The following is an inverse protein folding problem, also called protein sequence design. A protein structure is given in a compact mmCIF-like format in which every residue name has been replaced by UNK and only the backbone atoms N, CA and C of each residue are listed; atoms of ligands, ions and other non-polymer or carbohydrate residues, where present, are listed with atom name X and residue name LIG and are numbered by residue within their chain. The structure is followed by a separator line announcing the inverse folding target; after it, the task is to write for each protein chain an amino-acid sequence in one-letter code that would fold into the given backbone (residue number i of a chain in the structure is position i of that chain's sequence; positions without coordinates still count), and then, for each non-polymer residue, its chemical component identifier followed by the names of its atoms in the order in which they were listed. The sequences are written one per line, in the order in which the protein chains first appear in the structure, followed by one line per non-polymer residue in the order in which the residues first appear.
data_IF_701429794108
#
_entry.id   IF_701429794108
#
_cell.length_a   1.000
_cell.length_b   1.000
_cell.length_c   1.000
_cell.angle_alpha   90.00
_cell.angle_beta   90.00
_cell.angle_gamma   90.00
#
_symmetry.space_group_name_H-M   'P 1'
#
loop_
_entity.id
_entity.type
_entity.pdbx_description
1 polymer ?
#
# COMPACT_ATOMS: atom_id res chain seq x y z
N UNK A 1 9.61 2.38 -11.64
CA UNK A 1 7.97 2.85 -11.49
C UNK A 1 7.78 2.10 -10.11
N UNK A 2 7.23 3.18 -9.33
CA UNK A 2 7.16 3.25 -7.90
C UNK A 2 6.07 1.88 -7.85
N UNK A 3 5.80 1.03 -6.43
CA UNK A 3 4.95 0.17 -6.22
C UNK A 3 3.52 0.55 -6.23
N UNK A 4 3.16 1.86 -5.98
CA UNK A 4 1.90 2.58 -6.04
C UNK A 4 1.24 2.08 -7.21
N UNK A 5 2.35 3.07 -8.67
CA UNK A 5 1.87 2.86 -9.75
C UNK A 5 1.50 1.25 -10.48
N UNK A 6 2.59 0.66 -9.88
CA UNK A 6 2.39 -0.92 -10.65
C UNK A 6 1.14 -1.25 -9.67
N UNK A 7 0.84 -1.39 -8.92
CA UNK A 7 -0.36 -1.56 -8.35
C UNK A 7 -1.38 -1.22 -9.23
N UNK A 8 -1.65 -0.30 -9.98
CA UNK A 8 -2.47 0.13 -10.78
C UNK A 8 -2.62 0.79 -12.36
N UNK A 9 -1.20 0.22 -12.43
CA UNK A 9 -1.18 -0.26 -14.33
C UNK A 9 -1.63 -1.80 -14.33
N UNK A 10 -1.08 -3.03 -13.31
CA UNK A 10 -1.00 -4.59 -13.86
C UNK A 10 -2.34 -4.48 -14.11
N UNK A 11 -3.39 -4.09 -13.33
CA UNK A 11 -4.81 -4.39 -13.25
C UNK A 11 -5.42 -4.12 -15.12
N UNK A 12 -4.74 -2.95 -15.29
CA UNK A 12 -5.77 -1.90 -16.68
C UNK A 12 -4.82 -2.69 -17.95
N UNK A 13 -3.72 -3.59 -17.47
CA UNK A 13 -2.77 -4.50 -18.74
C UNK A 13 -3.30 -5.66 -18.78
N UNK A 14 -3.92 -6.44 -17.51
CA UNK A 14 -4.59 -7.70 -17.86
C UNK A 14 -5.98 -7.34 -18.32
N UNK A 15 -6.92 -6.51 -18.32
CA UNK A 15 -8.03 -6.13 -18.85
C UNK A 15 -7.84 -5.61 -20.56
N UNK A 16 -6.68 -5.49 -20.51
CA UNK A 16 -6.28 -4.99 -22.27
C UNK A 16 -6.03 -6.15 -22.77
N UNK A 17 -5.42 -7.47 -22.06
CA UNK A 17 -5.18 -8.45 -22.41
C UNK A 17 -6.08 -9.17 -22.77
N UNK A 18 -7.47 -9.47 -21.58
CA UNK A 18 -8.78 -10.15 -21.94
C UNK A 18 -9.64 -9.68 -22.98
N UNK A 19 -9.41 -8.29 -23.51
CA UNK A 19 -10.14 -7.52 -25.07
C UNK A 19 -9.66 -8.59 -26.02
N UNK A 20 -8.20 -8.60 -26.12
CA UNK A 20 -7.59 -8.89 -27.33
C UNK A 20 -7.20 -10.51 -26.92
N UNK A 21 -7.38 -11.51 -26.29
CA UNK A 21 -7.31 -12.96 -25.66
C UNK A 21 -7.20 -13.58 -26.91
N UNK A 22 -8.10 -14.02 -27.73
CA UNK A 22 -7.89 -14.72 -29.04
C UNK A 22 -7.08 -14.55 -29.91
N UNK A 23 -6.42 -13.51 -29.51
CA UNK A 23 -5.04 -12.52 -30.84
C UNK A 23 -3.93 -13.38 -29.87
N UNK A 24 -3.49 -12.91 -28.54
CA UNK A 24 -2.70 -13.61 -27.78
C UNK A 24 -2.67 -15.10 -27.74
N UNK A 25 -4.01 -15.73 -27.90
CA UNK A 25 -3.83 -17.58 -28.04
C UNK A 25 -4.02 -17.99 -28.71
N UNK A 26 -3.89 -17.29 -29.90
CA UNK A 26 -3.56 -17.73 -31.32
C UNK A 26 -1.81 -17.51 -31.26
N UNK A 27 -1.40 -16.67 -31.04
CA UNK A 27 0.13 -16.47 -30.81
C UNK A 27 1.11 -17.60 -30.35
N UNK A 28 0.23 -17.73 -28.56
CA UNK A 28 0.80 -18.93 -27.98
C UNK A 28 0.27 -19.62 -27.15
N UNK A 29 -0.17 -20.77 -26.89
CA UNK A 29 -0.72 -21.56 -26.51
C UNK A 29 -0.75 -21.14 -24.44
N UNK A 30 0.14 -20.56 -24.30
CA UNK A 30 0.20 -20.48 -22.77
C UNK A 30 -1.08 -19.20 -22.59
N UNK A 31 -1.74 -18.39 -23.68
CA UNK A 31 -2.11 -16.96 -23.19
C UNK A 31 -3.54 -18.02 -23.30
N UNK A 32 -4.10 -18.07 -21.98
CA UNK A 32 -5.49 -18.99 -21.64
C UNK A 32 -6.42 -17.78 -21.47
N UNK A 33 -8.31 -17.42 -21.28
CA UNK A 33 -8.52 -16.81 -20.63
C UNK A 33 -8.48 -17.03 -19.04
N UNK A 34 -8.01 -18.19 -18.15
CA UNK A 34 -8.00 -18.06 -17.23
C UNK A 34 -6.99 -17.72 -16.39
N UNK A 35 -5.87 -16.92 -17.52
CA UNK A 35 -4.28 -16.33 -16.88
C UNK A 35 -4.72 -14.87 -16.69
N UNK A 36 -5.38 -14.02 -17.03
CA UNK A 36 -6.21 -12.65 -16.40
C UNK A 36 -7.10 -12.86 -15.56
N UNK A 37 -7.99 -13.66 -15.29
CA UNK A 37 -8.63 -13.77 -14.53
C UNK A 37 -7.26 -14.46 -12.97
N UNK A 38 -6.86 -14.97 -12.96
CA UNK A 38 -6.26 -15.50 -12.14
C UNK A 38 -5.30 -14.26 -11.69
N UNK A 39 -4.80 -13.45 -12.28
CA UNK A 39 -3.74 -12.63 -12.67
C UNK A 39 -4.58 -11.45 -11.38
N UNK A 40 -5.80 -10.87 -11.91
CA UNK A 40 -6.34 -10.23 -11.35
C UNK A 40 -6.90 -10.44 -10.33
N UNK A 41 -7.26 -12.09 -9.85
CA UNK A 41 -7.72 -12.22 -8.37
C UNK A 41 -6.31 -12.11 -7.09
N UNK A 42 -4.98 -12.17 -7.96
CA UNK A 42 -4.00 -12.13 -6.99
C UNK A 42 -3.81 -10.66 -6.62
N UNK A 43 -3.82 -9.67 -7.94
CA UNK A 43 -3.47 -8.35 -7.57
C UNK A 43 -5.07 -8.29 -6.26
N UNK A 44 -6.23 -8.61 -7.01
CA UNK A 44 -7.00 -8.01 -5.81
C UNK A 44 -6.56 -8.43 -4.30
N UNK A 45 -6.11 -9.56 -4.16
CA UNK A 45 -5.71 -10.14 -2.54
C UNK A 45 -4.65 -9.43 -2.30
N UNK A 46 -3.64 -9.54 -3.40
CA UNK A 46 -2.48 -8.44 -2.91
C UNK A 46 -2.83 -6.84 -2.58
N UNK A 47 -3.93 -6.23 -2.93
CA UNK A 47 -4.41 -4.86 -2.60
C UNK A 47 -5.51 -5.08 -1.70
N UNK A 48 -6.24 -5.85 -0.99
CA UNK A 48 -6.61 -6.28 0.35
C UNK A 48 -6.11 -6.84 1.68
N UNK A 49 -4.79 -7.22 1.07
CA UNK A 49 -3.99 -7.31 2.27
C UNK A 49 -3.62 -6.19 3.09
N UNK A 50 -4.02 -5.64 4.23
CA UNK A 50 -4.24 -4.23 5.09
C UNK A 50 -3.39 -3.38 4.86
N UNK A 51 -2.88 -2.75 5.43
CA UNK A 51 -1.11 -1.88 5.17
C UNK A 51 -0.38 -1.89 6.13
N UNK A 52 0.84 -2.15 6.44
CA UNK A 52 1.71 -1.81 7.29
C UNK A 52 1.68 -0.88 8.07
N UNK A 53 1.18 -0.14 8.24
CA UNK A 53 0.31 1.30 9.43
C UNK A 53 -0.64 0.62 9.86
N UNK A 54 -1.78 0.11 8.70
CA UNK A 54 -3.45 -0.63 10.12
C UNK A 54 -2.62 -2.03 10.37
N UNK A 55 -1.63 -2.15 10.30
CA UNK A 55 -1.10 -3.76 10.61
C UNK A 55 -0.02 -3.41 11.66
N UNK A 56 0.43 -2.12 12.03
CA UNK A 56 2.14 -1.80 12.89
C UNK A 56 0.31 -1.37 14.20
N UNK A 57 -0.67 -0.42 13.72
CA UNK A 57 -1.40 -0.01 14.53
C UNK A 57 -2.16 -1.09 15.62
N UNK A 58 -2.21 -2.61 15.36
CA UNK A 58 -2.69 -3.55 15.73
C UNK A 58 -2.09 -4.54 16.81
N UNK A 59 -0.60 -4.24 16.49
CA UNK A 59 0.32 -4.61 17.45
C UNK A 59 1.04 -4.05 18.31
N UNK A 60 0.63 -2.41 18.28
CA UNK A 60 0.54 -1.73 19.15
C UNK A 60 -0.21 -1.19 20.29
N UNK A 61 -1.65 -1.54 19.21
CA UNK A 61 -2.89 -1.61 20.73
C UNK A 61 -2.46 -2.81 21.44
N UNK A 62 -2.04 -4.04 20.67
CA UNK A 62 -1.54 -5.71 21.97
C UNK A 62 -0.63 -5.44 22.46
N UNK A 63 0.40 -5.02 22.09
CA UNK A 63 1.41 -4.38 22.94
C UNK A 63 1.33 -3.34 24.07
N UNK A 64 0.16 -2.27 23.82
CA UNK A 64 0.36 -1.59 25.01
C UNK A 64 -0.67 -1.97 26.18
N UNK A 65 -2.13 -3.45 25.68
CA UNK A 65 -2.57 -4.19 27.09
C UNK A 65 -1.37 -5.14 27.45
N UNK A 66 -0.25 -5.92 26.55
CA UNK A 66 0.66 -6.87 27.51
C UNK A 66 1.27 -5.87 28.00
N UNK A 67 1.45 -5.00 28.24
CA UNK A 67 2.00 -4.26 29.35
C UNK A 67 1.72 -4.16 30.43
N UNK A 68 0.63 -3.37 30.14
CA UNK A 68 -0.13 -3.56 31.52
C UNK A 68 -0.73 -4.96 32.14
N UNK A 69 -0.67 -6.06 31.63
CA UNK A 69 -1.10 -7.25 32.28
C UNK A 69 0.12 -7.54 32.80
N UNK A 70 0.92 -7.26 32.18
CA UNK A 70 2.42 -7.50 32.42
C UNK A 70 2.49 -7.09 34.25
N UNK A 71 2.48 -5.55 34.15
CA UNK A 71 3.13 -4.75 35.14
C UNK A 71 1.78 -4.89 36.72
N UNK A 72 0.33 -5.62 35.89
CA UNK A 72 -0.37 -6.14 37.09
C UNK A 72 0.23 -7.50 37.69
N UNK A 73 0.76 -8.52 36.89
CA UNK A 73 1.07 -9.46 37.07
C UNK A 73 2.67 -9.19 38.20
N UNK A 74 3.38 -8.37 37.88
CA UNK A 74 4.17 -7.81 38.94
C UNK A 74 4.03 -7.67 40.01
N UNK A 75 3.31 -6.57 40.14
CA UNK A 75 2.44 -6.39 41.32
C UNK A 75 2.39 -7.93 42.18
N UNK A 76 1.30 -8.39 41.63
CA UNK A 76 0.48 -9.58 42.23
C UNK A 76 1.72 -10.49 42.52
N UNK A 77 3.01 -10.45 41.80
CA UNK A 77 4.30 -11.04 42.09
C UNK A 77 4.92 -10.71 43.64
N UNK A 78 5.18 -9.26 43.43
CA UNK A 78 5.42 -8.68 44.86
C UNK A 78 4.39 -9.10 46.23
N UNK A 79 3.09 -9.39 45.84
CA UNK A 79 2.27 -9.53 46.92
C UNK A 79 2.68 -11.27 47.95
N UNK A 80 3.08 -11.97 46.28
CA UNK A 80 3.47 -12.95 47.01
C UNK A 80 4.70 -13.39 47.77
N UNK A 81 5.83 -12.02 47.18
CA UNK A 81 6.79 -11.69 47.88
C UNK A 81 6.81 -11.98 49.45
N UNK A 82 6.17 -11.13 49.73
CA UNK A 82 5.41 -10.93 50.72
C UNK A 82 5.00 -11.78 51.94
N UNK A 83 3.98 -12.85 51.13
CA UNK A 83 3.30 -14.40 51.87
C UNK A 83 4.69 -14.89 51.83
N UNK A 84 5.43 -15.04 51.30
CA UNK A 84 6.94 -15.87 51.05
C UNK A 84 7.85 -15.76 52.62
N UNK A 85 7.85 -14.35 52.82
CA UNK A 85 8.84 -13.49 53.35
C UNK A 85 7.66 -14.12 55.24
N UNK A 86 6.73 -13.53 54.98
CA UNK A 86 5.87 -13.88 56.34
C UNK A 86 5.79 -15.65 56.95
N UNK A 87 6.19 -16.80 55.55
CA UNK A 87 6.16 -17.82 56.01
C UNK A 87 7.49 -18.46 55.95
N UNK A 88 8.49 -17.65 56.45
CA UNK A 88 9.56 -17.66 55.82
C UNK A 88 10.75 -16.61 56.79
N UNK A 89 10.58 -16.43 58.01
CA UNK A 89 11.18 -15.39 58.45
C UNK A 89 12.90 -15.22 58.90
N UNK A 90 12.75 -16.29 58.55
CA UNK A 90 14.93 -16.44 58.16
C UNK A 90 15.48 -15.93 57.19
N UNK A 91 16.15 -14.91 57.15
CA UNK A 91 16.73 -14.63 56.13
C UNK A 91 17.43 -14.97 55.22
N UNK A 92 18.16 -16.29 55.22
CA UNK A 92 18.70 -17.53 54.53
C UNK A 92 17.72 -18.29 53.70
N UNK A 93 16.80 -18.35 54.87
CA UNK A 93 15.21 -19.44 54.13
C UNK A 93 14.56 -18.36 53.30
N UNK A 94 14.30 -17.22 53.61
CA UNK A 94 13.35 -16.08 52.87
C UNK A 94 13.71 -15.76 51.14
N UNK A 95 15.10 -16.02 51.15
CA UNK A 95 15.79 -15.63 49.98
C UNK A 95 15.70 -16.55 48.96
N UNK A 96 16.18 -18.12 49.80
CA UNK A 96 16.27 -19.56 49.06
C UNK A 96 14.78 -19.45 48.57
N UNK A 97 13.61 -19.08 48.86
CA UNK A 97 12.22 -19.39 48.41
C UNK A 97 12.13 -18.36 47.48
N UNK A 98 12.09 -16.67 47.78
CA UNK A 98 11.84 -15.89 46.95
C UNK A 98 13.08 -16.47 45.29
N UNK A 99 14.04 -17.15 45.79
CA UNK A 99 14.79 -17.41 44.41
C UNK A 99 13.73 -18.61 43.59
N UNK A 100 13.65 -19.07 44.60
CA UNK A 100 12.23 -20.60 43.96
C UNK A 100 11.00 -20.20 43.17
N UNK A 101 10.79 -19.15 43.76
CA UNK A 101 9.37 -18.22 42.89
C UNK A 101 9.95 -17.67 41.98
N UNK A 102 11.29 -16.99 41.32
CA UNK A 102 11.57 -16.92 40.05
C UNK A 102 12.14 -15.39 40.52
N UNK A 103 12.57 -14.99 41.36
CA UNK A 103 12.38 -13.27 41.70
C UNK A 103 14.10 -12.70 40.65
N UNK A 104 14.73 -13.92 40.40
CA UNK A 104 15.89 -13.95 39.26
C UNK A 104 15.48 -13.12 38.09
N UNK A 105 14.59 -13.61 37.94
CA UNK A 105 13.71 -13.44 36.59
C UNK A 105 12.94 -11.55 36.46
N UNK A 106 12.91 -11.37 38.02
CA UNK A 106 11.98 -10.21 38.11
C UNK A 106 12.11 -8.56 37.40
N UNK A 107 13.65 -8.50 37.86
CA UNK A 107 14.22 -7.09 37.41
C UNK A 107 13.88 -7.32 35.58
N UNK A 108 14.36 -8.59 34.77
CA UNK A 108 14.26 -8.52 33.71
C UNK A 108 12.93 -8.39 32.73
N UNK A 109 12.04 -8.88 33.78
CA UNK A 109 10.29 -8.99 33.44
C UNK A 109 9.52 -7.82 33.47
N UNK A 110 10.40 -6.95 34.28
CA UNK A 110 10.06 -5.18 34.85
C UNK A 110 10.12 -4.38 33.60
N UNK A 111 11.37 -4.99 33.16
CA UNK A 111 11.92 -4.30 31.70
C UNK A 111 11.21 -4.76 30.71
N UNK A 112 10.24 -5.07 30.72
CA UNK A 112 9.21 -5.65 29.62
C UNK A 112 10.18 -7.00 28.51
N UNK A 113 11.15 -8.07 29.50
CA UNK A 113 11.71 -9.42 28.58
C UNK A 113 10.60 -10.24 28.62
N UNK A 114 9.84 -10.02 27.58
CA UNK A 114 8.48 -11.12 28.05
C UNK A 114 9.09 -12.55 28.09
N UNK A 115 10.34 -13.26 28.10
CA UNK A 115 11.54 -14.09 28.44
C UNK A 115 11.73 -14.50 29.64
N UNK A 116 12.14 -13.73 30.09
CA UNK A 116 12.16 -13.75 31.22
C UNK A 116 10.61 -13.35 32.71
N UNK A 117 9.51 -12.53 31.77
CA UNK A 117 8.43 -12.22 32.24
C UNK A 117 7.75 -14.30 32.65
N UNK A 118 7.81 -14.57 31.19
CA UNK A 118 7.32 -15.88 31.07
C UNK A 118 8.41 -16.74 31.91
N UNK A 119 9.37 -16.73 32.11
CA UNK A 119 10.19 -17.53 33.06
C UNK A 119 9.42 -17.50 35.08
N UNK A 120 9.43 -16.33 35.24
CA UNK A 120 8.44 -15.80 36.10
C UNK A 120 7.55 -16.04 36.42
N UNK A 121 7.08 -16.01 35.91
CA UNK A 121 5.30 -16.74 35.59
C UNK A 121 5.20 -18.23 35.95
N UNK A 122 6.20 -18.78 35.65
CA UNK A 122 6.13 -20.47 35.73
C UNK A 122 6.68 -20.55 37.35
N UNK A 123 7.47 -19.91 37.48
CA UNK A 123 8.33 -20.01 38.40
C UNK A 123 7.60 -19.78 39.91
N UNK A 124 7.05 -18.55 39.92
CA UNK A 124 5.37 -18.07 40.63
C UNK A 124 4.25 -19.47 40.72
N UNK A 125 3.79 -19.79 39.70
CA UNK A 125 3.17 -20.89 39.66
C UNK A 125 3.12 -22.06 40.60
N UNK A 126 4.63 -22.66 39.84
CA UNK A 126 4.66 -23.58 40.33
C UNK A 126 4.99 -23.65 41.63
N UNK A 127 5.82 -22.33 42.00
CA UNK A 127 6.04 -22.38 43.74
C UNK A 127 4.84 -22.00 44.74
N UNK A 128 3.72 -21.15 44.20
CA UNK A 128 2.43 -21.52 44.73
C UNK A 128 1.52 -22.98 45.26
N UNK A 129 1.98 -23.31 43.70
CA UNK A 129 1.12 -24.85 43.61
C UNK A 129 2.15 -25.67 44.81
N UNK A 130 3.34 -25.83 44.66
CA UNK A 130 4.47 -27.04 45.61
C UNK A 130 4.07 -26.42 46.78
N UNK A 131 3.85 -24.90 47.60
CA UNK A 131 4.25 -24.70 48.72
C UNK A 131 2.54 -24.24 49.66
N UNK A 132 1.74 -24.37 48.61
CA UNK A 132 -0.05 -23.86 49.32
C UNK A 132 -0.26 -23.99 50.03
N UNK A 133 0.07 -25.11 51.24
CA UNK A 133 -0.62 -25.47 52.55
C UNK A 133 0.48 -23.82 53.48
N UNK A 134 1.48 -24.42 53.30
CA UNK A 134 2.68 -23.05 53.95
C UNK A 134 2.20 -22.22 53.95
N UNK A 135 2.25 -21.42 52.82
CA UNK A 135 1.71 -19.99 52.15
C UNK A 135 0.29 -19.82 52.57
N UNK A 136 -0.44 -20.87 53.10
CA UNK A 136 -2.37 -20.44 53.87
C UNK A 136 -1.94 -20.22 55.04
N UNK A 137 -1.20 -21.40 55.82
CA UNK A 137 -1.20 -21.48 57.30
C UNK A 137 -0.13 -20.39 58.05
N UNK A 138 1.16 -20.03 57.19
CA UNK A 138 1.90 -19.44 57.90
C UNK A 138 1.94 -18.27 57.28
N UNK A 139 1.80 -17.82 55.73
CA UNK A 139 2.20 -17.10 55.38
C UNK A 139 0.61 -15.75 54.66
N UNK A 140 -0.53 -17.02 55.87
CA UNK A 140 -1.81 -15.73 55.55
C UNK A 140 -1.68 -15.71 54.61
N UNK A 141 -2.08 -16.34 53.15
CA UNK A 141 -2.11 -16.08 51.98
C UNK A 141 -3.38 -16.15 51.81
N UNK A 142 -3.93 -15.09 51.61
CA UNK A 142 -5.58 -15.30 50.63
C UNK A 142 -5.72 -16.52 49.74
N UNK A 143 -7.01 -17.46 50.34
CA UNK A 143 -7.41 -18.47 49.85
C UNK A 143 -7.39 -18.34 47.94
N UNK A 144 -8.24 -16.88 47.74
CA UNK A 144 -8.28 -16.49 45.90
C UNK A 144 -6.84 -16.22 45.26
N UNK A 145 -5.53 -15.77 45.93
CA UNK A 145 -4.57 -14.93 45.74
C UNK A 145 -4.10 -16.20 44.37
N UNK A 146 -3.82 -17.78 44.57
CA UNK A 146 -3.12 -17.96 43.77
C UNK A 146 -4.26 -18.32 42.39
N UNK A 147 -5.33 -18.39 42.61
CA UNK A 147 -6.47 -18.58 41.28
C UNK A 147 -6.02 -16.88 40.34
N UNK A 148 -6.14 -16.10 40.94
CA UNK A 148 -6.11 -14.56 40.46
C UNK A 148 -4.59 -14.20 40.27
N UNK A 149 -3.49 -14.82 40.22
CA UNK A 149 -2.28 -15.03 40.07
C UNK A 149 -2.30 -15.61 38.66
N UNK A 150 -2.58 -16.80 38.47
CA UNK A 150 -2.88 -17.60 37.15
C UNK A 150 -3.78 -17.24 36.33
N UNK A 151 -4.68 -16.53 36.75
CA UNK A 151 -5.46 -15.88 35.71
C UNK A 151 -4.84 -15.00 34.94
N UNK A 152 -3.84 -13.66 36.01
CA UNK A 152 -3.56 -12.72 35.33
C UNK A 152 -1.92 -13.18 34.53
N UNK A 153 -1.56 -14.69 34.77
CA UNK A 153 -0.30 -14.94 33.90
C UNK A 153 -1.27 -15.96 32.49
N UNK A 154 -2.19 -15.83 32.83
CA UNK A 154 -3.30 -16.58 31.18
C UNK A 154 -3.31 -15.73 30.49
N UNK A 155 -3.89 -14.26 30.79
CA UNK A 155 -4.22 -12.84 30.14
C UNK A 155 -2.65 -12.66 29.39
N UNK A 156 -1.76 -12.88 30.35
CA UNK A 156 -0.62 -12.42 29.83
C UNK A 156 0.19 -13.25 28.60
N UNK A 157 0.02 -14.50 29.16
CA UNK A 157 0.15 -15.51 27.59
C UNK A 157 -0.56 -15.40 26.61
N UNK A 158 -1.89 -15.04 26.59
CA UNK A 158 -2.86 -14.33 25.67
C UNK A 158 -2.23 -13.46 24.43
N UNK A 159 -2.25 -12.53 25.30
CA UNK A 159 -1.78 -11.28 24.67
C UNK A 159 -0.69 -11.67 24.24
N UNK A 160 0.33 -12.06 24.77
CA UNK A 160 1.98 -12.49 23.94
C UNK A 160 1.60 -13.45 22.77
N UNK A 161 1.00 -14.10 23.00
CA UNK A 161 0.60 -15.37 21.92
C UNK A 161 -0.07 -14.41 20.48
N UNK A 162 -1.21 -13.86 20.87
CA UNK A 162 -1.76 -12.51 19.89
C UNK A 162 -0.91 -11.42 19.04
N UNK A 163 -0.01 -10.86 20.19
CA UNK A 163 1.56 -10.22 19.43
C UNK A 163 1.78 -10.80 18.87
N UNK A 164 2.42 -12.08 18.76
CA UNK A 164 3.40 -12.92 18.15
C UNK A 164 2.89 -13.26 16.84
N UNK A 165 1.55 -13.52 16.93
CA UNK A 165 0.70 -13.79 15.62
C UNK A 165 0.73 -12.82 14.70
N UNK A 166 0.42 -11.30 15.25
CA UNK A 166 -0.15 -10.25 14.36
C UNK A 166 1.61 -9.95 13.99
N UNK A 167 2.58 -9.78 14.48
CA UNK A 167 4.35 -9.75 14.09
C UNK A 167 4.01 -11.06 12.95
N UNK A 168 4.19 -12.21 13.27
CA UNK A 168 4.33 -13.02 12.14
C UNK A 168 3.43 -13.20 10.67
N UNK A 169 2.19 -12.67 11.07
CA UNK A 169 1.03 -12.40 9.74
C UNK A 169 1.45 -10.96 8.98
N UNK A 170 2.63 -9.89 9.83
CA UNK A 170 2.57 -8.62 9.00
C UNK A 170 3.41 -8.72 8.50
N UNK A 171 4.88 -9.75 8.81
CA UNK A 171 6.01 -10.10 8.10
C UNK A 171 5.73 -10.93 6.74
N UNK A 172 4.92 -11.77 7.10
CA UNK A 172 4.49 -13.03 6.05
C UNK A 172 3.31 -12.06 5.16
N UNK A 173 3.07 -11.16 5.27
CA UNK A 173 1.49 -10.03 4.43
C UNK A 173 2.70 -9.63 3.54
N UNK A 174 3.30 -8.84 4.12
CA UNK A 174 4.38 -7.91 3.37
C UNK A 174 5.34 -9.05 2.52
N UNK A 175 5.99 -9.58 2.34
CA UNK A 175 6.55 -10.87 1.64
C UNK A 175 5.97 -11.40 0.79
N UNK A 176 4.51 -11.67 0.77
CA UNK A 176 3.50 -12.55 -0.12
C UNK A 176 3.45 -10.69 -1.30
N UNK A 177 2.79 -9.78 -0.39
CA UNK A 177 2.36 -8.59 -1.23
C UNK A 177 3.53 -8.73 -2.52
N UNK A 178 4.45 -8.47 -1.96
CA UNK A 178 6.14 -8.32 -2.53
C UNK A 178 6.08 -9.34 -3.76
N UNK A 179 6.12 -10.78 -3.61
CA UNK A 179 6.14 -11.69 -4.13
C UNK A 179 4.90 -11.74 -5.22
N UNK A 180 3.92 -11.32 -5.02
CA UNK A 180 2.53 -11.79 -5.59
C UNK A 180 2.95 -10.15 -7.17
N UNK A 181 3.45 -9.12 -6.78
CA UNK A 181 3.31 -7.88 -7.36
C UNK A 181 4.53 -8.34 -8.13
N UNK A 182 5.94 -8.98 -7.87
CA UNK A 182 6.57 -9.39 -8.37
C UNK A 182 6.42 -10.33 -10.29
N UNK A 183 5.93 -11.09 -9.65
CA UNK A 183 5.98 -12.26 -10.52
C UNK A 183 4.61 -11.64 -11.51
N UNK A 184 3.88 -10.70 -10.94
CA UNK A 184 2.91 -10.63 -11.94
C UNK A 184 3.32 -9.28 -12.98
N UNK A 185 4.45 -8.48 -12.40
CA UNK A 185 4.71 -7.49 -13.05
C UNK A 185 5.82 -8.34 -13.90
N UNK A 186 6.55 -9.42 -13.73
CA UNK A 186 7.49 -10.28 -15.09
C UNK A 186 6.54 -10.73 -16.12
N UNK A 187 5.05 -11.08 -15.24
CA UNK A 187 4.60 -11.76 -16.26
C UNK A 187 3.67 -10.50 -17.44
N UNK A 188 3.48 -9.64 -17.01
CA UNK A 188 2.99 -8.49 -17.43
C UNK A 188 3.86 -7.72 -18.74
N UNK A 189 5.47 -7.76 -18.28
CA UNK A 189 6.48 -7.32 -18.92
C UNK A 189 6.65 -8.32 -20.13
N UNK A 190 6.54 -10.24 -20.43
CA UNK A 190 6.56 -10.93 -20.91
C UNK A 190 5.18 -10.48 -21.78
N UNK A 191 4.14 -10.41 -21.51
CA UNK A 191 3.09 -9.93 -22.40
C UNK A 191 2.98 -8.80 -22.72
N UNK A 192 3.61 -8.21 -22.69
CA UNK A 192 3.66 -6.29 -23.20
C UNK A 192 4.93 -6.97 -24.69
N UNK A 193 5.89 -7.52 -24.41
CA UNK A 193 6.76 -8.00 -25.73
C UNK A 193 6.37 -8.45 -26.76
N UNK A 194 5.35 -9.67 -26.12
CA UNK A 194 4.27 -10.32 -27.14
C UNK A 194 3.43 -9.31 -27.86
N UNK A 195 2.78 -8.62 -27.27
CA UNK A 195 1.95 -7.63 -27.40
C UNK A 195 2.20 -6.73 -28.82
N UNK A 196 3.51 -6.07 -28.78
CA UNK A 196 4.44 -5.46 -29.69
C UNK A 196 4.68 -6.38 -30.96
N UNK A 197 4.73 -7.86 -30.77
CA UNK A 197 5.01 -8.55 -31.92
C UNK A 197 3.68 -8.94 -32.50
N UNK A 198 2.40 -9.20 -32.00
CA UNK A 198 1.20 -9.61 -32.22
C UNK A 198 0.78 -8.44 -33.42
N UNK A 199 0.73 -7.37 -32.48
CA UNK A 199 0.24 -5.69 -33.34
C UNK A 199 1.46 -5.32 -33.71
N UNK A 200 2.42 -5.87 -34.22
CA UNK A 200 3.11 -4.84 -35.01
C UNK A 200 3.08 -4.48 -36.43
N UNK A 201 1.52 -4.76 -36.81
CA UNK A 201 0.85 -4.05 -38.24
C UNK A 201 -0.19 -2.73 -37.69
N UNK A 202 -0.32 -3.11 -37.00
CA UNK A 202 -1.36 -1.81 -35.94
C UNK A 202 -0.44 -0.85 -34.96
N UNK A 203 0.04 -0.10 -34.84
CA UNK A 203 1.25 0.48 -34.04
C UNK A 203 0.08 1.36 -32.76
N UNK A 204 -0.76 1.96 -33.49
CA UNK A 204 -2.17 2.27 -32.07
C UNK A 204 -2.36 1.17 -31.50
N UNK A 205 -2.59 0.11 -31.30
CA UNK A 205 -3.18 -1.28 -30.87
C UNK A 205 -1.89 -1.61 -30.04
N UNK A 206 -0.90 -1.76 -31.06
CA UNK A 206 0.32 -2.05 -29.56
C UNK A 206 1.19 -0.89 -28.54
N UNK A 207 0.60 0.06 -29.30
CA UNK A 207 0.71 1.29 -28.05
C UNK A 207 -0.15 1.35 -26.42
N UNK A 208 -1.52 0.65 -27.02
CA UNK A 208 -1.97 0.78 -25.73
C UNK A 208 -1.54 -0.73 -24.61
N UNK A 209 -0.80 -1.42 -24.91
CA UNK A 209 -0.18 -2.24 -23.84
C UNK A 209 1.51 -1.80 -23.75
N UNK A 210 1.90 -0.87 -24.30
CA UNK A 210 2.93 0.40 -23.57
C UNK A 210 3.10 0.72 -22.16
N UNK A 211 3.87 0.66 -21.33
CA UNK A 211 3.60 0.85 -19.74
C UNK A 211 3.55 2.16 -19.65
N UNK A 212 4.32 2.81 -20.71
CA UNK A 212 4.17 4.59 -20.80
C UNK A 212 2.73 5.20 -21.07
N UNK A 213 2.21 4.02 -21.68
CA UNK A 213 0.50 4.81 -22.18
C UNK A 213 -0.48 4.01 -20.73
N UNK A 214 -0.21 3.27 -20.05
CA UNK A 214 -1.07 2.77 -19.14
C UNK A 214 -0.67 3.76 -17.85
N UNK A 215 0.60 4.12 -17.77
CA UNK A 215 1.01 5.13 -16.36
C UNK A 215 0.43 6.57 -16.97
N UNK A 216 -0.08 6.42 -18.26
CA UNK A 216 -0.60 7.89 -18.32
C UNK A 216 -1.81 7.87 -18.12
N UNK A 217 -2.50 6.99 -17.86
CA UNK A 217 -4.28 6.35 -17.80
C UNK A 217 -4.23 6.68 -16.31
N UNK A 218 -3.15 5.76 -15.68
CA UNK A 218 -3.34 5.51 -13.98
C UNK A 218 -3.07 6.70 -13.13
N UNK A 219 -1.86 8.20 -13.69
CA UNK A 219 -1.42 8.83 -12.85
C UNK A 219 -2.20 10.33 -12.95
N UNK A 220 -3.45 9.83 -13.50
CA UNK A 220 -4.16 11.38 -14.29
C UNK A 220 -3.69 11.92 -15.37
N UNK A 221 -4.07 12.21 -15.94
CA UNK A 221 -3.98 13.31 -16.85
C UNK A 221 -3.63 14.61 -16.22
N UNK A 222 -2.14 14.85 -16.47
CA UNK A 222 -1.80 16.49 -16.52
C UNK A 222 -2.12 16.41 -17.86
N UNK A 223 -3.75 16.80 -17.94
CA UNK A 223 -4.02 17.39 -19.23
C UNK A 223 -3.13 17.10 -20.82
N UNK A 224 -3.11 15.99 -21.30
CA UNK A 224 -2.42 16.24 -22.58
C UNK A 224 -3.02 17.10 -23.50
N UNK A 225 -2.67 18.19 -23.85
CA UNK A 225 -3.17 19.46 -24.38
C UNK A 225 -2.06 20.08 -25.30
N UNK A 226 -2.92 20.72 -26.32
CA UNK A 226 -2.43 21.44 -27.64
C UNK A 226 -2.21 22.97 -26.89
N UNK A 227 -1.11 23.50 -26.31
CA UNK A 227 -0.99 24.68 -25.83
C UNK A 227 -0.56 25.98 -26.88
N UNK A 228 -0.09 27.39 -26.93
CA UNK A 228 0.56 27.60 -27.54
C UNK A 228 0.05 28.94 -28.05
N UNK A 229 0.62 29.99 -28.72
CA UNK A 229 0.77 31.66 -28.55
C UNK A 229 0.10 31.71 -30.19
N UNK A 230 -1.07 32.06 -30.35
CA UNK A 230 -1.53 32.57 -32.31
C UNK A 230 -1.17 34.44 -32.30
N UNK A 231 -0.26 34.22 -32.99
CA UNK A 231 0.10 35.80 -34.08
C UNK A 231 -0.36 36.33 -34.87
N UNK A 232 -0.82 37.48 -35.36
CA UNK A 232 -0.65 38.05 -36.58
C UNK A 232 0.66 38.23 -37.43
N UNK A 233 0.47 38.70 -38.70
CA UNK A 233 1.50 39.02 -39.69
C UNK A 233 2.59 40.45 -39.63
N UNK A 234 1.72 41.30 -38.41
CA UNK A 234 2.39 42.32 -37.63
C UNK A 234 3.72 41.62 -36.26
N UNK A 235 2.85 40.43 -35.96
CA UNK A 235 3.62 40.23 -34.59
C UNK A 235 2.52 39.93 -33.51
N UNK A 236 1.57 40.87 -33.81
CA UNK A 236 0.66 41.32 -32.87
C UNK A 236 -0.15 40.01 -32.27
N UNK A 237 -0.11 39.86 -31.11
CA UNK A 237 -1.08 38.54 -30.24
C UNK A 237 -2.63 38.49 -30.79
N UNK A 238 -3.06 37.45 -31.28
CA UNK A 238 -4.01 37.55 -32.02
C UNK A 238 -5.53 36.85 -31.32
N UNK A 239 -6.11 36.85 -30.84
CA UNK A 239 -7.60 37.26 -29.45
C UNK A 239 -8.82 36.61 -29.92
N UNK A 240 -9.21 35.95 -29.50
CA UNK A 240 -10.65 35.72 -30.22
C UNK A 240 -10.40 34.49 -31.18
N UNK A 241 -9.37 33.79 -31.95
CA UNK A 241 -9.51 32.96 -32.01
C UNK A 241 -9.47 31.51 -32.10
N UNK A 242 -10.85 30.85 -32.50
CA UNK A 242 -11.06 29.35 -32.36
C UNK A 242 -9.89 28.54 -32.58
N UNK A 243 -9.73 27.89 -31.30
CA UNK A 243 -8.94 26.64 -31.97
C UNK A 243 -9.70 25.18 -31.81
N UNK A 244 -9.73 24.59 -33.02
CA UNK A 244 -10.61 23.48 -33.14
C UNK A 244 -9.91 21.98 -33.36
N UNK A 245 -10.11 21.00 -32.80
CA UNK A 245 -9.80 19.42 -33.52
C UNK A 245 -10.80 19.04 -34.40
N UNK A 246 -9.98 19.05 -35.65
CA UNK A 246 -10.65 18.71 -36.82
C UNK A 246 -11.76 17.33 -36.75
N UNK A 247 -12.81 17.24 -36.95
CA UNK A 247 -13.65 15.98 -36.56
C UNK A 247 -13.91 15.88 -35.45
N UNK A 248 -13.89 16.60 -34.45
CA UNK A 248 -14.47 16.78 -32.61
C UNK A 248 -15.07 17.85 -32.14
N UNK A 249 -15.90 17.81 -31.06
CA UNK A 249 -16.56 18.97 -30.42
C UNK A 249 -15.21 19.83 -30.10
N UNK A 250 -14.42 19.31 -29.42
CA UNK A 250 -13.54 19.84 -28.67
C UNK A 250 -12.49 21.28 -29.46
N UNK A 251 -12.88 22.31 -28.38
CA UNK A 251 -12.17 23.62 -28.76
C UNK A 251 -11.88 24.44 -27.93
N UNK A 252 -11.17 25.18 -27.63
CA UNK A 252 -10.60 26.20 -27.34
C UNK A 252 -10.45 27.90 -27.87
N UNK A 253 -10.67 29.10 -27.41
CA UNK A 253 -10.41 30.05 -27.69
C UNK A 253 -9.25 30.45 -27.27
N UNK A 254 -8.61 31.76 -28.56
CA UNK A 254 -7.14 32.38 -28.07
C UNK A 254 -7.37 33.41 -26.71
N UNK A 255 -7.09 33.88 -25.85
CA UNK A 255 -6.96 35.42 -25.04
C UNK A 255 -6.64 36.31 -25.49
N UNK A 256 -6.47 37.32 -24.59
CA UNK A 256 -5.97 38.82 -25.20
C UNK A 256 -4.34 38.46 -25.30
N UNK A 257 -3.65 37.77 -24.43
CA UNK A 257 -2.20 37.76 -25.24
C UNK A 257 -2.70 36.71 -26.06
N UNK A 258 -2.93 36.65 -26.94
CA UNK A 258 -3.13 34.99 -27.95
C UNK A 258 -3.05 33.80 -27.58
N UNK A 259 -3.11 33.31 -26.14
CA UNK A 259 -3.02 32.39 -25.61
C UNK A 259 -3.81 31.17 -25.67
N UNK A 260 -3.63 30.11 -26.00
CA UNK A 260 -4.39 28.92 -25.91
C UNK A 260 -4.03 27.56 -25.14
N UNK A 261 -5.26 27.22 -24.67
CA UNK A 261 -5.45 25.66 -24.33
C UNK A 261 -6.37 24.81 -24.66
N UNK A 262 -6.02 24.18 -25.28
CA UNK A 262 -6.93 23.31 -26.01
C UNK A 262 -6.60 21.48 -25.03
N UNK A 263 -7.38 21.15 -24.31
CA UNK A 263 -7.14 19.51 -23.94
C UNK A 263 -7.63 18.62 -25.19
N UNK A 264 -6.38 17.85 -25.15
CA UNK A 264 -6.59 16.81 -26.10
C UNK A 264 -6.16 15.54 -25.61
N UNK A 265 -6.85 14.54 -25.67
CA UNK A 265 -6.32 12.93 -25.44
C UNK A 265 -5.17 13.24 -26.52
N UNK A 266 -4.16 12.11 -26.19
CA UNK A 266 -2.92 11.53 -26.34
C UNK A 266 -3.45 10.79 -28.27
N UNK A 267 -2.59 11.67 -29.27
CA UNK A 267 -2.91 11.35 -30.75
C UNK A 267 -2.43 12.42 -31.75
N UNK A 268 -2.71 11.97 -32.78
CA UNK A 268 -2.28 12.65 -34.24
C UNK A 268 -3.45 13.04 -34.67
N UNK A 269 -3.71 15.16 -34.38
CA UNK A 269 -4.76 15.83 -34.86
C UNK A 269 -4.22 16.59 -35.94
N UNK A 270 -5.55 17.10 -36.87
CA UNK A 270 -5.39 18.17 -37.09
C UNK A 270 -5.95 19.37 -36.80
N UNK A 271 -5.53 20.60 -36.41
CA UNK A 271 -6.15 21.85 -35.68
C UNK A 271 -6.56 22.71 -36.82
N UNK A 272 -8.06 23.23 -36.54
CA UNK A 272 -8.75 24.21 -37.30
C UNK A 272 -8.35 25.03 -36.80
N UNK A 273 -8.30 26.57 -37.36
CA UNK A 273 -7.87 27.87 -36.23
C UNK A 273 -9.67 28.72 -37.49
N UNK A 274 -9.91 29.28 -36.57
CA UNK A 274 -10.96 29.89 -37.76
C UNK A 274 -11.69 31.16 -36.59
N UNK A 275 -12.32 32.46 -36.89
CA UNK A 275 -12.63 33.11 -36.05
C UNK A 275 -13.14 34.61 -37.02
N UNK A 276 -13.83 35.65 -36.23
CA UNK A 276 -14.45 36.82 -36.84
C UNK A 276 -13.49 37.23 -37.88
N UNK A 277 -13.15 37.51 -38.58
CA UNK A 277 -11.91 38.53 -38.89
C UNK A 277 -10.75 38.10 -39.78
N UNK A 278 -10.40 36.30 -39.20
CA UNK A 278 -9.50 35.85 -39.85
C UNK A 278 -10.00 34.73 -41.03
N UNK A 279 -8.84 34.32 -41.89
CA UNK A 279 -9.20 33.82 -42.92
C UNK A 279 -9.00 31.51 -41.83
N UNK A 280 -10.16 30.63 -42.60
CA UNK A 280 -9.94 29.74 -41.70
C UNK A 280 -8.34 28.92 -42.30
N UNK A 281 -7.58 28.68 -41.32
CA UNK A 281 -6.48 27.78 -42.18
C UNK A 281 -6.39 26.39 -40.42
N UNK A 282 -5.65 25.43 -41.05
CA UNK A 282 -5.69 24.20 -41.09
C UNK A 282 -3.86 24.07 -40.64
N UNK A 283 -3.85 23.42 -39.60
CA UNK A 283 -2.51 23.17 -38.80
C UNK A 283 -2.57 21.45 -38.92
N UNK A 284 -2.12 20.18 -39.71
CA UNK A 284 -1.86 19.11 -39.81
C UNK A 284 -1.04 18.42 -39.18
N UNK A 285 -0.95 17.51 -38.66
CA UNK A 285 0.11 16.52 -38.04
C UNK A 285 0.28 17.15 -36.73
N UNK A 286 -0.40 17.59 -35.68
CA UNK A 286 -0.02 17.99 -34.36
C UNK A 286 0.14 16.50 -33.69
N UNK A 287 1.53 16.25 -33.36
CA UNK A 287 0.81 14.75 -32.12
C UNK A 287 1.11 15.24 -30.79
N UNK A 288 0.14 15.39 -29.98
CA UNK A 288 0.06 15.27 -28.82
C UNK A 288 0.30 13.80 -28.12
N UNK A 289 1.44 13.76 -27.41
CA UNK A 289 2.13 13.17 -26.27
C UNK A 289 1.40 13.02 -25.07
N UNK A 290 1.66 11.82 -24.94
CA UNK A 290 0.26 11.17 -22.77
C UNK A 290 1.24 12.41 -22.32
N UNK A 291 0.32 13.36 -21.30
CA UNK A 291 1.01 14.28 -20.55
C UNK A 291 1.96 15.07 -20.62
N UNK A 292 2.16 15.45 -21.70
CA UNK A 292 2.87 16.39 -22.32
C UNK A 292 1.60 17.60 -22.56
N UNK A 293 1.86 18.88 -22.23
CA UNK A 293 1.41 20.63 -22.94
C UNK A 293 1.96 20.58 -24.02
N UNK A 294 1.83 20.26 -25.40
CA UNK A 294 2.56 20.18 -27.05
C UNK A 294 2.51 21.78 -26.82
N UNK A 295 3.42 22.37 -27.28
CA UNK A 295 3.29 23.75 -27.50
C UNK A 295 3.27 23.72 -29.57
N UNK A 296 2.30 24.54 -29.50
CA UNK A 296 1.91 24.92 -30.87
C UNK A 296 1.73 26.22 -31.44
N UNK A 297 2.47 27.03 -31.79
CA UNK A 297 2.45 28.72 -32.26
C UNK A 297 2.14 28.87 -33.47
N UNK A 298 1.36 29.42 -34.02
CA UNK A 298 0.99 29.88 -34.95
C UNK A 298 0.67 31.01 -35.47
N UNK A 299 1.03 31.88 -36.66
CA UNK A 299 0.84 32.80 -37.10
C UNK A 299 -0.77 32.58 -38.04
N UNK A 300 -1.97 33.71 -38.04
CA UNK A 300 -2.89 33.80 -38.69
C UNK A 300 -3.05 34.86 -39.48
N UNK A 301 -4.09 34.73 -40.53
CA UNK A 301 -3.93 35.74 -41.67
C UNK A 301 -5.13 36.43 -41.40
N UNK A 302 -5.06 37.87 -41.28
CA UNK A 302 -6.38 38.49 -41.14
C UNK A 302 -7.36 38.38 -42.49
N UNK A 303 -8.37 38.32 -42.70
CA UNK A 303 -9.36 38.42 -44.11
C UNK A 303 -9.14 39.58 -44.37
N UNK A 304 -8.76 39.95 -45.19
CA UNK A 304 -8.96 41.64 -46.10
C UNK A 304 -10.53 42.22 -45.63
N UNK A 305 -10.67 42.81 -45.35
CA UNK A 305 -12.18 44.00 -45.34
C UNK A 305 -12.72 44.42 -46.76
#
# INVERSE_FOLDING_TARGET
MAQGDLALVLPLAWQQYQQHQERFAAYKRGYTPELATKALAELQKAQQMPGAQARGAASERTRGGLVTQADEFLAAWQLLDGYIEEANPEPGAYRAMRDAAGYRHYEAAAKHDWTALEQLMAAALAYVQQYAAELADRGEMPGTFAAELAEEAADVRTLLRQFMQEKGAAQAGTTTQQTALLAQYEAYQKMNRDAQRIFRKEPELARQFQTEYLLSLVRGTGQAAARGTLTDRAGQPAAGVLVQATGRDDFAVSDEDGRFLLPLPAGTYSLTLSGAGITRQELPGVVIEPGVKKRVDATVTRAAV
#
